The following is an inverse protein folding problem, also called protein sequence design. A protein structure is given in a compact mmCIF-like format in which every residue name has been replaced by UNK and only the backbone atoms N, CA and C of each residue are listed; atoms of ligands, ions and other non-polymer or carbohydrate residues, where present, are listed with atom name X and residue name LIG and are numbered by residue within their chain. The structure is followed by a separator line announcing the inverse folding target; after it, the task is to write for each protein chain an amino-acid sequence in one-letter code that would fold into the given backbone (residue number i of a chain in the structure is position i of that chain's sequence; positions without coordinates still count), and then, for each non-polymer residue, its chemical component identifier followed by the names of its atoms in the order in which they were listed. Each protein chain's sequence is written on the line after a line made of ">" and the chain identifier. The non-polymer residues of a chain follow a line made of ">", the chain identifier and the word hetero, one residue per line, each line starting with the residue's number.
data_IF_636182844928
#
_entry.id   IF_636182844928
#
_cell.length_a   1.000
_cell.length_b   1.000
_cell.length_c   1.000
_cell.angle_alpha   90.00
_cell.angle_beta   90.00
_cell.angle_gamma   90.00
#
_symmetry.space_group_name_H-M   'P 1'
#
loop_
_entity.id
_entity.type
_entity.pdbx_description
1 polymer ?
#
# COMPACT_ATOMS: atom_id res chain seq x y z
N UNK A 1 12.45 0.21 6.24
CA UNK A 1 11.31 -0.92 6.30
C UNK A 1 11.50 -0.83 7.87
N UNK A 2 10.87 -1.35 9.12
CA UNK A 2 11.35 -1.87 10.42
C UNK A 2 10.62 -2.82 11.12
N UNK A 3 10.91 -4.02 11.40
CA UNK A 3 10.36 -4.95 11.88
C UNK A 3 11.14 -5.06 13.18
N UNK A 4 10.32 -4.43 14.69
CA UNK A 4 11.28 -4.45 15.92
C UNK A 4 10.11 -5.68 16.88
N UNK A 5 10.94 -6.41 17.31
CA UNK A 5 10.03 -7.57 17.92
C UNK A 5 11.35 -7.95 19.13
N UNK A 6 10.58 -8.15 20.22
CA UNK A 6 11.75 -8.82 21.69
C UNK A 6 11.28 -10.66 21.63
N UNK A 7 12.59 -10.97 21.93
CA UNK A 7 12.79 -11.97 22.31
C UNK A 7 12.88 -12.57 23.48
N UNK A 8 12.19 -13.33 24.19
CA UNK A 8 11.93 -13.75 25.73
C UNK A 8 12.31 -15.17 26.44
N UNK A 9 12.78 -15.84 25.12
CA UNK A 9 13.74 -17.45 25.81
C UNK A 9 13.34 -17.90 24.75
N UNK A 10 13.52 -18.15 23.34
CA UNK A 10 13.70 -18.60 22.27
C UNK A 10 14.82 -17.54 20.97
N UNK A 11 15.59 -17.91 20.40
CA UNK A 11 16.27 -17.42 18.98
C UNK A 11 15.22 -17.30 17.76
N UNK A 12 15.51 -17.24 16.72
CA UNK A 12 14.39 -16.49 15.91
C UNK A 12 14.80 -17.76 14.90
N UNK A 13 14.52 -18.24 14.32
CA UNK A 13 13.74 -19.04 13.04
C UNK A 13 13.87 -18.61 11.85
N UNK A 14 13.07 -17.28 11.43
CA UNK A 14 12.88 -16.55 10.20
C UNK A 14 12.60 -15.09 10.66
N UNK A 15 12.81 -13.98 9.86
CA UNK A 15 12.24 -13.23 10.01
C UNK A 15 12.37 -12.62 8.19
N UNK A 16 10.61 -12.63 7.69
CA UNK A 16 9.97 -12.78 6.05
C UNK A 16 9.40 -11.25 6.22
N UNK A 17 9.59 -10.81 5.00
CA UNK A 17 8.87 -9.66 4.78
C UNK A 17 8.14 -9.77 2.49
N UNK A 18 7.33 -9.06 3.22
CA UNK A 18 5.97 -9.87 1.86
C UNK A 18 5.67 -8.24 1.38
N UNK A 19 5.34 -8.32 0.23
CA UNK A 19 4.86 -6.80 -0.59
C UNK A 19 2.89 -7.89 -0.81
N UNK A 20 1.67 -7.22 -0.69
CA UNK A 20 0.95 -8.00 -0.47
C UNK A 20 1.34 -9.41 0.30
N UNK A 21 1.20 -11.06 -0.73
CA UNK A 21 1.25 -12.38 -0.72
C UNK A 21 2.92 -12.42 -1.61
N UNK A 22 3.44 -11.70 -2.05
CA UNK A 22 4.70 -12.01 -2.24
C UNK A 22 6.07 -11.98 -1.54
N UNK A 23 6.53 -12.70 -1.14
CA UNK A 23 7.89 -12.82 -0.40
C UNK A 23 9.20 -12.21 -1.31
N UNK A 24 10.03 -10.87 -0.97
CA UNK A 24 10.91 -10.21 -1.59
C UNK A 24 11.95 -10.42 -0.34
N UNK A 25 11.99 -10.66 0.87
CA UNK A 25 13.71 -10.74 1.30
C UNK A 25 13.06 -11.37 2.61
N UNK A 26 14.24 -12.32 3.08
CA UNK A 26 14.28 -13.41 4.74
C UNK A 26 15.68 -13.38 4.73
N UNK A 27 15.49 -13.21 6.43
CA UNK A 27 16.65 -13.18 7.12
C UNK A 27 16.23 -14.77 7.55
N UNK A 28 17.67 -15.48 7.78
CA UNK A 28 17.27 -17.18 8.91
C UNK A 28 18.69 -17.58 9.10
N UNK A 29 19.47 -17.20 10.59
CA UNK A 29 20.48 -16.71 11.03
C UNK A 29 21.34 -18.61 11.17
N UNK A 30 20.18 -19.04 10.90
CA UNK A 30 20.93 -21.10 10.69
C UNK A 30 21.08 -21.53 9.57
N UNK A 31 20.82 -20.57 8.55
CA UNK A 31 20.66 -20.94 7.16
C UNK A 31 22.25 -20.28 6.66
N UNK A 32 22.93 -21.16 5.61
CA UNK A 32 23.87 -20.32 4.70
C UNK A 32 23.24 -20.33 3.07
N UNK A 33 23.13 -19.01 2.42
CA UNK A 33 23.33 -18.00 3.22
C UNK A 33 22.48 -17.33 4.15
N UNK A 34 22.52 -16.87 5.15
CA UNK A 34 21.93 -16.07 6.05
C UNK A 34 20.56 -15.55 5.74
N UNK A 35 20.79 -14.57 4.43
CA UNK A 35 20.03 -13.47 3.81
C UNK A 35 19.01 -14.25 2.51
N UNK A 36 18.01 -14.06 2.06
CA UNK A 36 17.59 -14.93 0.74
C UNK A 36 16.77 -13.16 0.20
N UNK A 37 16.67 -12.99 -0.32
CA UNK A 37 16.10 -12.49 -1.32
C UNK A 37 15.02 -13.06 -2.52
N UNK A 38 14.09 -12.35 -2.48
CA UNK A 38 13.07 -13.12 -3.77
C UNK A 38 12.69 -12.40 -4.72
N UNK A 39 13.01 -12.82 -5.98
CA UNK A 39 12.39 -11.70 -7.09
C UNK A 39 10.80 -11.18 -6.74
N UNK A 40 10.85 -10.16 -6.68
CA UNK A 40 9.02 -9.62 -6.88
C UNK A 40 9.37 -8.32 -8.01
N UNK A 41 8.35 -7.99 -8.69
CA UNK A 41 8.48 -6.86 -9.92
C UNK A 41 8.66 -5.31 -9.04
N UNK A 42 9.86 -5.19 -9.83
CA UNK A 42 9.79 -3.26 -9.24
C UNK A 42 10.74 -3.76 -7.95
N UNK A 43 11.11 -4.18 -7.30
CA UNK A 43 11.70 -4.57 -5.93
C UNK A 43 13.03 -4.68 -6.07
N UNK A 44 14.27 -3.55 -6.17
CA UNK A 44 15.70 -4.36 -5.40
C UNK A 44 15.84 -3.88 -4.58
N UNK A 45 16.89 -4.84 -3.47
CA UNK A 45 16.91 -4.69 -1.80
C UNK A 45 18.34 -4.33 -1.96
N UNK A 46 18.53 -3.50 -0.97
CA UNK A 46 20.05 -3.18 -0.76
C UNK A 46 20.58 -4.02 0.13
N UNK A 47 21.52 -4.87 -0.51
CA UNK A 47 22.01 -5.89 0.49
C UNK A 47 22.93 -5.49 2.02
N UNK A 48 23.62 -4.12 1.25
CA UNK A 48 24.68 -3.61 2.65
C UNK A 48 24.11 -2.64 3.58
N UNK A 49 22.85 -2.53 3.31
CA UNK A 49 21.93 -2.00 4.60
C UNK A 49 20.73 -2.60 4.84
N UNK A 50 20.33 -3.89 4.28
CA UNK A 50 19.69 -4.40 5.17
C UNK A 50 20.22 -5.59 5.91
N UNK A 51 19.25 -6.05 6.81
CA UNK A 51 19.92 -6.86 8.10
C UNK A 51 18.14 -7.18 9.14
N UNK A 52 18.73 -8.48 10.30
CA UNK A 52 17.34 -8.86 10.59
C UNK A 52 16.03 -8.07 10.72
N UNK A 53 16.15 -6.85 11.38
CA UNK A 53 15.29 -5.81 11.77
C UNK A 53 14.84 -5.05 10.44
N UNK A 54 15.65 -4.64 10.03
CA UNK A 54 15.47 -3.59 8.88
C UNK A 54 15.74 -3.79 7.35
N UNK A 55 14.43 -3.89 6.45
CA UNK A 55 14.60 -3.92 4.81
C UNK A 55 14.91 -2.83 3.85
N UNK A 56 15.94 -2.61 3.01
CA UNK A 56 15.83 -1.86 2.58
C UNK A 56 15.90 -1.31 1.09
N UNK A 57 14.79 -0.91 0.53
CA UNK A 57 14.45 -1.15 -1.11
C UNK A 57 14.97 0.05 -1.83
N UNK A 58 15.61 0.17 -3.03
CA UNK A 58 16.10 0.90 -3.58
C UNK A 58 15.75 1.42 -4.79
N UNK A 59 15.43 2.74 -4.92
CA UNK A 59 14.81 3.22 -6.25
C UNK A 59 13.18 3.43 -6.44
N UNK A 60 12.71 3.16 -5.37
CA UNK A 60 10.98 2.99 -4.96
C UNK A 60 10.74 3.57 -6.27
N UNK A 61 9.62 2.88 -7.26
CA UNK A 61 8.78 3.56 -7.60
C UNK A 61 6.98 3.81 -7.70
N UNK A 62 6.45 4.23 -8.20
CA UNK A 62 4.94 4.69 -7.49
C UNK A 62 4.27 3.50 -7.37
N UNK A 63 4.68 2.62 -8.58
CA UNK A 63 3.83 0.87 -8.54
C UNK A 63 4.17 0.21 -7.46
N UNK A 64 5.14 0.47 -7.09
CA UNK A 64 5.13 -0.40 -5.30
C UNK A 64 4.86 0.24 -4.10
N UNK A 65 3.70 0.82 -4.30
CA UNK A 65 2.79 1.19 -3.17
C UNK A 65 2.19 0.58 -2.67
N UNK A 66 1.71 0.17 -1.63
CA UNK A 66 0.88 -0.77 -1.10
C UNK A 66 1.43 -1.69 0.64
N UNK A 67 0.10 -2.59 0.19
CA UNK A 67 0.65 -3.52 1.88
C UNK A 67 1.86 -3.98 2.16
N UNK A 68 2.69 -3.96 3.17
CA UNK A 68 3.67 -4.86 2.72
C UNK A 68 3.89 -5.23 4.12
N UNK A 69 4.20 -6.46 4.68
CA UNK A 69 4.14 -7.07 6.20
C UNK A 69 5.15 -7.59 6.53
N UNK A 70 6.01 -7.85 7.60
CA UNK A 70 6.65 -8.56 8.36
C UNK A 70 6.08 -10.03 9.47
N UNK A 71 7.05 -11.40 9.03
CA UNK A 71 6.76 -12.26 9.65
C UNK A 71 7.89 -12.68 10.17
N UNK A 72 7.73 -12.74 11.53
CA UNK A 72 8.56 -12.92 12.83
C UNK A 72 8.34 -14.42 13.17
N UNK A 73 9.35 -15.38 12.81
CA UNK A 73 9.00 -16.83 13.76
C UNK A 73 9.74 -17.01 14.68
N UNK A 74 10.11 -17.71 15.34
CA UNK A 74 10.91 -17.86 16.52
C UNK A 74 10.67 -19.90 16.30
N UNK A 75 12.29 -19.77 16.73
CA UNK A 75 12.69 -21.33 16.90
C UNK A 75 12.37 -21.49 17.91
N UNK A 76 10.89 -22.32 18.20
CA UNK A 76 10.82 -22.96 19.33
C UNK A 76 9.47 -24.03 19.17
N UNK A 77 9.30 -25.15 20.05
CA UNK A 77 8.47 -26.42 19.68
C UNK A 77 7.76 -26.10 18.92
N UNK A 78 6.82 -25.24 19.07
CA UNK A 78 5.48 -24.78 17.98
C UNK A 78 5.96 -23.84 16.80
N UNK A 79 7.40 -23.08 17.03
CA UNK A 79 7.72 -22.23 15.91
C UNK A 79 6.26 -21.19 15.83
N UNK A 80 6.16 -20.39 16.81
CA UNK A 80 4.74 -19.23 17.20
C UNK A 80 5.48 -17.95 15.92
N UNK A 81 4.73 -17.67 15.59
CA UNK A 81 4.50 -16.54 14.34
C UNK A 81 3.75 -15.47 14.72
N UNK A 82 4.92 -14.36 14.62
CA UNK A 82 3.81 -12.91 14.33
C UNK A 82 4.12 -11.93 12.70
N UNK A 83 2.98 -11.38 13.06
CA UNK A 83 2.98 -10.60 11.29
C UNK A 83 2.63 -9.12 11.76
N UNK A 84 3.03 -8.09 11.60
CA UNK A 84 2.55 -6.95 11.74
C UNK A 84 3.12 -6.91 9.87
N UNK A 85 1.89 -5.74 9.41
CA UNK A 85 1.49 -4.91 8.38
C UNK A 85 1.80 -3.44 8.50
N UNK A 86 2.31 -2.36 7.86
CA UNK A 86 1.86 -1.55 6.88
C UNK A 86 1.94 -0.98 5.99
N UNK A 87 1.44 -0.19 5.69
CA UNK A 87 1.43 0.53 4.20
C UNK A 87 2.55 2.07 3.63
N UNK A 88 2.98 1.13 2.51
CA UNK A 88 4.21 2.15 1.97
C UNK A 88 2.92 3.01 1.07
N UNK A 89 3.27 4.37 1.15
CA UNK A 89 2.65 5.39 -0.38
C UNK A 89 4.29 5.55 -0.55
N UNK A 90 4.58 5.42 -2.16
CA UNK A 90 5.64 6.13 -2.93
C UNK A 90 5.15 7.16 -3.27
N UNK A 91 5.30 8.75 -2.99
CA UNK A 91 4.69 10.20 -3.66
C UNK A 91 6.28 10.24 -4.75
N UNK A 92 5.94 10.93 -5.95
CA UNK A 92 6.59 11.22 -6.93
C UNK A 92 7.46 12.49 -6.09
N UNK A 93 8.38 13.13 -6.88
CA UNK A 93 9.09 14.65 -6.60
C UNK A 93 7.91 15.51 -7.62
N UNK A 94 7.21 16.06 -6.82
CA UNK A 94 5.92 16.79 -7.80
C UNK A 94 4.64 17.29 -7.06
N UNK A 95 4.43 18.22 -7.84
CA UNK A 95 2.75 18.92 -6.85
C UNK A 95 1.96 18.02 -7.22
N UNK A 96 0.81 17.65 -6.50
CA UNK A 96 -0.04 17.47 -6.99
C UNK A 96 -0.96 18.99 -6.14
N UNK A 97 -1.95 20.17 -7.57
CA UNK A 97 -3.10 20.68 -7.10
C UNK A 97 -4.24 20.38 -7.48
N UNK A 98 -5.37 20.12 -6.67
CA UNK A 98 -6.61 19.97 -7.36
C UNK A 98 -7.00 21.68 -7.74
N UNK A 99 -7.88 21.67 -8.57
CA UNK A 99 -7.77 23.00 -9.25
C UNK A 99 -9.55 23.32 -8.88
N UNK A 100 -10.05 22.11 -8.91
CA UNK A 100 -11.79 22.28 -9.55
C UNK A 100 -12.38 21.64 -8.94
N UNK A 101 -13.67 21.29 -7.88
CA UNK A 101 -14.94 20.24 -7.89
C UNK A 101 -16.10 20.77 -8.87
N UNK A 102 -15.79 20.50 -9.72
CA UNK A 102 -17.62 20.09 -10.79
C UNK A 102 -18.73 19.44 -10.19
N UNK A 103 -19.75 19.50 -9.91
CA UNK A 103 -21.08 18.98 -10.11
C UNK A 103 -21.96 19.41 -10.90
N UNK A 104 -22.21 18.21 -12.00
CA UNK A 104 -23.00 18.95 -13.16
C UNK A 104 -24.44 17.72 -12.93
N UNK A 105 -25.90 18.05 -12.65
CA UNK A 105 -26.29 19.35 -12.31
C UNK A 105 -26.14 19.63 -11.13
N UNK A 106 -26.11 21.18 -10.72
CA UNK A 106 -25.76 21.73 -9.51
C UNK A 106 -26.92 21.33 -8.74
N UNK A 107 -28.28 21.39 -9.38
CA UNK A 107 -29.55 20.79 -8.67
C UNK A 107 -30.21 20.01 -9.63
N UNK A 108 -30.73 18.77 -8.88
CA UNK A 108 -31.73 17.87 -9.65
C UNK A 108 -32.55 17.23 -9.09
N UNK A 109 -33.80 17.10 -9.17
CA UNK A 109 -34.80 15.83 -8.39
C UNK A 109 -34.01 14.56 -7.98
N UNK A 110 -35.05 14.61 -7.01
CA UNK A 110 -34.93 12.98 -6.48
C UNK A 110 -35.10 11.75 -7.43
N UNK A 111 -33.64 11.46 -7.29
CA UNK A 111 -33.78 10.12 -8.33
C UNK A 111 -32.84 10.26 -9.45
N UNK A 112 -32.76 11.40 -9.61
CA UNK A 112 -31.66 11.86 -11.05
C UNK A 112 -30.26 11.38 -10.39
N UNK A 113 -29.50 11.20 -11.73
CA UNK A 113 -27.74 11.54 -11.33
C UNK A 113 -27.05 12.14 -11.55
N UNK A 114 -25.87 12.83 -10.72
CA UNK A 114 -25.00 14.06 -10.95
C UNK A 114 -23.44 13.52 -11.37
N UNK A 115 -23.13 13.94 -12.18
CA UNK A 115 -21.55 13.40 -12.54
C UNK A 115 -20.72 14.68 -11.45
N UNK A 116 -19.66 14.39 -10.46
CA UNK A 116 -18.73 15.00 -9.88
C UNK A 116 -17.76 14.73 -10.94
N UNK A 117 -16.74 15.93 -10.80
CA UNK A 117 -15.19 15.80 -11.30
C UNK A 117 -14.28 16.72 -10.46
N UNK A 118 -13.08 15.76 -10.14
CA UNK A 118 -12.35 16.53 -9.56
C UNK A 118 -11.34 16.65 -10.22
N UNK A 119 -10.78 18.03 -11.15
CA UNK A 119 -9.95 18.32 -11.46
C UNK A 119 -8.84 18.96 -10.91
N UNK A 120 -7.58 18.59 -11.49
CA UNK A 120 -6.42 18.66 -10.62
C UNK A 120 -5.41 18.76 -12.25
N UNK A 121 -4.12 19.30 -11.40
CA UNK A 121 -2.99 19.46 -11.66
C UNK A 121 -1.49 18.28 -11.25
N UNK A 122 -0.65 17.88 -11.70
CA UNK A 122 0.12 16.97 -12.02
C UNK A 122 1.63 17.53 -12.35
N UNK A 123 2.26 18.04 -11.60
CA UNK A 123 3.93 18.23 -11.92
C UNK A 123 4.61 16.91 -12.65
N UNK A 124 5.59 16.36 -11.78
CA UNK A 124 6.34 15.48 -11.96
C UNK A 124 5.99 13.87 -11.16
N UNK A 125 5.43 14.14 -10.11
CA UNK A 125 4.68 13.08 -9.70
C UNK A 125 3.41 12.31 -10.30
N UNK A 126 3.22 10.87 -10.47
CA UNK A 126 1.93 10.36 -10.76
C UNK A 126 0.88 10.47 -9.54
N UNK A 127 -0.44 10.20 -10.45
CA UNK A 127 -1.64 10.42 -9.55
C UNK A 127 -1.58 9.30 -8.40
N UNK A 128 -1.57 9.74 -7.20
CA UNK A 128 -1.49 8.45 -6.42
C UNK A 128 -3.27 7.93 -5.58
N UNK A 129 -4.10 8.52 -5.45
CA UNK A 129 -5.45 8.42 -5.37
C UNK A 129 -6.17 10.25 -5.81
N UNK A 130 -7.54 9.64 -6.35
CA UNK A 130 -8.64 11.08 -6.38
C UNK A 130 -9.67 10.23 -5.10
N UNK A 131 -10.16 11.23 -4.25
CA UNK A 131 -10.77 10.41 -3.14
C UNK A 131 -12.37 11.56 -3.48
N UNK A 132 -13.31 10.69 -2.95
CA UNK A 132 -14.25 11.51 -2.80
C UNK A 132 -14.98 11.51 -1.67
N UNK A 133 -15.87 12.62 -0.88
CA UNK A 133 -15.87 13.06 0.44
C UNK A 133 -17.49 13.23 0.48
N UNK A 134 -18.30 12.26 1.38
CA UNK A 134 -19.71 13.69 1.82
C UNK A 134 -19.23 13.93 3.25
N UNK A 135 -18.89 14.72 3.63
CA UNK A 135 -18.30 15.45 4.97
C UNK A 135 -17.11 15.00 5.65
N UNK A 136 -17.38 13.79 5.88
CA UNK A 136 -15.91 13.03 6.63
C UNK A 136 -16.22 11.77 5.69
N UNK A 137 -16.86 11.03 5.40
CA UNK A 137 -17.45 9.87 4.61
C UNK A 137 -16.92 9.49 3.57
N UNK A 138 -15.89 9.00 3.55
CA UNK A 138 -15.51 8.50 2.07
C UNK A 138 -16.18 7.62 1.18
N UNK A 139 -16.68 7.74 0.13
CA UNK A 139 -17.71 7.24 -0.54
C UNK A 139 -17.27 6.72 -1.60
N UNK A 140 -15.95 6.95 -2.30
CA UNK A 140 -15.31 6.51 -3.68
C UNK A 140 -13.97 6.74 -3.55
N UNK A 141 -13.41 6.07 -4.03
CA UNK A 141 -11.68 6.68 -4.62
C UNK A 141 -11.32 5.83 -6.00
N UNK A 142 -9.87 6.90 -6.78
CA UNK A 142 -9.32 5.66 -7.58
C UNK A 142 -8.10 6.07 -7.40
N UNK A 143 -7.47 4.72 -7.18
CA UNK A 143 -6.08 4.21 -6.96
C UNK A 143 -5.55 4.20 -7.96
N UNK A 144 -5.01 4.30 -9.13
CA UNK A 144 -4.28 4.08 -10.56
C UNK A 144 -3.35 3.17 -10.52
N UNK A 145 -2.55 2.71 -9.00
CA UNK A 145 -2.01 1.70 -9.15
C UNK A 145 -2.40 0.76 -8.30
N UNK A 146 -3.53 0.60 -7.71
CA UNK A 146 -3.81 -0.73 -7.45
C UNK A 146 -4.97 -1.10 -7.99
N UNK A 147 -5.39 -2.70 -7.78
CA UNK A 147 -5.87 -3.28 -8.17
C UNK A 147 -6.76 -4.29 -7.42
N UNK A 148 -8.36 -4.05 -7.55
CA UNK A 148 -8.80 -3.17 -8.72
C UNK A 148 -8.56 -1.47 -8.19
N UNK A 149 -8.39 -0.53 -9.85
CA UNK A 149 -7.89 0.37 -9.56
C UNK A 149 -9.04 1.62 -8.49
N UNK A 150 -10.73 0.90 -8.88
CA UNK A 150 -11.53 1.97 -8.34
C UNK A 150 -11.81 1.05 -6.83
N UNK A 151 -12.02 1.77 -5.88
CA UNK A 151 -12.82 1.40 -4.74
C UNK A 151 -13.75 2.48 -4.38
N UNK A 152 -15.49 1.43 -3.85
CA UNK A 152 -16.44 2.13 -3.24
C UNK A 152 -16.72 1.95 -1.51
N UNK A 153 -17.16 2.48 -1.04
CA UNK A 153 -17.29 3.08 0.56
C UNK A 153 -18.70 3.18 0.83
N UNK A 154 -19.35 1.90 0.85
CA UNK A 154 -20.76 2.18 0.96
C UNK A 154 -21.21 3.17 1.79
N UNK A 155 -22.30 4.22 1.60
CA UNK A 155 -23.05 5.40 2.26
C UNK A 155 -23.93 5.60 1.76
N UNK A 156 -24.78 5.57 3.27
CA UNK A 156 -26.25 5.65 3.12
C UNK A 156 -26.60 6.57 2.35
N UNK A 157 -27.99 6.57 1.37
CA UNK A 157 -28.09 7.91 0.11
C UNK A 157 -27.31 7.77 -1.28
N UNK A 158 -26.21 7.35 -1.60
CA UNK A 158 -24.94 7.38 -2.71
C UNK A 158 -25.02 5.92 -3.14
N UNK A 159 -25.38 5.98 -4.73
CA UNK A 159 -25.05 5.18 -5.36
C UNK A 159 -24.07 5.47 -6.74
N UNK A 160 -22.77 5.01 -6.30
CA UNK A 160 -21.76 5.30 -7.38
C UNK A 160 -21.84 3.91 -8.31
N UNK A 161 -22.14 4.14 -9.86
CA UNK A 161 -22.12 4.21 -11.29
C UNK A 161 -20.73 4.27 -11.71
N UNK A 162 -20.34 2.80 -11.72
CA UNK A 162 -18.68 2.61 -11.87
C UNK A 162 -19.15 2.01 -13.37
N UNK A 163 -19.88 1.75 -14.01
CA UNK A 163 -20.22 1.35 -15.52
C UNK A 163 -19.76 2.46 -16.42
N UNK A 164 -19.18 3.40 -16.05
CA UNK A 164 -19.14 4.77 -17.17
C UNK A 164 -17.65 5.47 -16.98
N UNK A 165 -16.67 3.91 -16.44
CA UNK A 165 -15.03 4.65 -16.69
C UNK A 165 -14.69 3.50 -18.09
#
# INVERSE_FOLDING_TARGET
>A
MACIYQLHESEIYSVKWYKGSQEFYRYSPLESPTTRVMPVNGIKIDRLNSNETHVVIMNVTPNLSGNYSCEVIQNAHTFPHYTAKSRLDVVGIGGLRATELRISPPVVQRGSDVTLACLYELTEAPLYSVKWYRGRHEFYRFSPSETPATKIFPFAGINVDVSIL
#
